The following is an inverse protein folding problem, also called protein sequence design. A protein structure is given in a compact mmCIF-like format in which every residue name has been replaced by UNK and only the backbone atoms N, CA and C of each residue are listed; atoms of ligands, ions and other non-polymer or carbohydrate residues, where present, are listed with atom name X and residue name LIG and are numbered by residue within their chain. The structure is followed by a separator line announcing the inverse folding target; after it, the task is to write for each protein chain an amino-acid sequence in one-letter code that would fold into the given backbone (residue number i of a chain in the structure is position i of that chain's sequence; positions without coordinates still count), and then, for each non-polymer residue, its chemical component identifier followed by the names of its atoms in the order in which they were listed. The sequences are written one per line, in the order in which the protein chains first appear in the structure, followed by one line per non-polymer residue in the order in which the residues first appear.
data_IF_238807954486
#
_entry.id   IF_238807954486
#
_cell.length_a   1.000
_cell.length_b   1.000
_cell.length_c   1.000
_cell.angle_alpha   90.00
_cell.angle_beta   90.00
_cell.angle_gamma   90.00
#
_symmetry.space_group_name_H-M   'P 1'
#
loop_
_entity.id
_entity.type
_entity.pdbx_description
1 polymer ?
#
# COMPACT_ATOMS: atom_id res chain seq x y z
N UNK A 1 23.92 83.55 59.00
CA UNK A 1 23.10 83.44 57.87
C UNK A 1 23.48 82.08 57.32
N UNK A 2 24.64 81.12 57.90
CA UNK A 2 24.96 80.66 56.85
C UNK A 2 24.36 78.79 57.07
N UNK A 3 24.38 78.65 58.50
CA UNK A 3 23.86 77.17 59.01
C UNK A 3 22.27 76.96 58.13
N UNK A 4 21.49 77.67 57.75
CA UNK A 4 19.97 76.94 57.50
C UNK A 4 19.96 76.50 56.32
N UNK A 5 20.48 76.78 55.51
CA UNK A 5 20.35 76.01 53.99
C UNK A 5 21.20 74.61 53.57
N UNK A 6 22.00 73.94 54.30
CA UNK A 6 22.15 72.66 54.52
C UNK A 6 21.74 72.01 54.70
N UNK A 7 20.59 71.93 55.70
CA UNK A 7 19.44 71.32 56.28
C UNK A 7 18.20 70.87 55.15
N UNK A 8 18.22 71.62 54.31
CA UNK A 8 17.05 71.53 53.27
C UNK A 8 17.55 70.69 52.10
N UNK A 9 18.89 70.53 51.73
CA UNK A 9 18.95 69.46 50.55
C UNK A 9 19.09 68.44 50.66
N UNK A 10 19.31 67.92 51.80
CA UNK A 10 19.25 66.51 52.26
C UNK A 10 17.83 66.12 52.45
N UNK A 11 16.83 66.72 52.74
CA UNK A 11 15.46 66.32 52.99
C UNK A 11 15.06 65.86 50.98
N UNK A 12 14.92 67.24 50.76
CA UNK A 12 14.49 66.93 49.34
C UNK A 12 14.93 65.50 48.38
N UNK A 13 16.71 65.57 48.65
CA UNK A 13 16.99 64.09 48.01
C UNK A 13 16.40 62.93 48.16
N UNK A 14 16.15 62.63 49.38
CA UNK A 14 15.20 61.58 50.13
C UNK A 14 13.92 61.53 49.66
N UNK A 15 13.08 62.48 49.08
CA UNK A 15 11.82 61.97 48.38
C UNK A 15 11.90 61.71 47.06
N UNK A 16 12.94 62.14 46.31
CA UNK A 16 12.87 61.60 44.50
C UNK A 16 13.39 60.55 44.90
N UNK A 17 13.97 59.69 45.62
CA UNK A 17 14.17 58.24 45.32
C UNK A 17 13.01 57.56 45.80
N UNK A 18 12.11 58.15 46.94
CA UNK A 18 11.20 57.08 46.92
C UNK A 18 10.02 56.96 45.72
N UNK A 19 9.89 58.34 44.80
CA UNK A 19 9.09 57.79 43.84
C UNK A 19 9.85 57.25 42.80
N UNK A 20 10.77 57.36 42.54
CA UNK A 20 11.09 56.32 41.20
C UNK A 20 11.59 55.15 41.52
N UNK A 21 11.69 54.60 43.09
CA UNK A 21 11.40 53.43 43.70
C UNK A 21 9.78 52.53 43.33
N UNK A 22 9.13 53.52 43.36
CA UNK A 22 7.45 53.04 43.68
C UNK A 22 7.12 52.47 41.66
N UNK A 23 8.00 53.45 40.60
CA UNK A 23 7.83 53.03 39.18
C UNK A 23 8.65 51.74 38.85
N UNK A 24 9.56 51.33 39.42
CA UNK A 24 10.50 50.25 38.96
C UNK A 24 9.50 48.89 39.69
N UNK A 25 8.45 49.31 40.03
CA UNK A 25 7.51 47.83 41.15
C UNK A 25 6.37 47.84 40.43
N UNK A 26 6.20 48.37 39.15
CA UNK A 26 5.02 47.64 37.62
C UNK A 26 5.79 46.24 37.54
N UNK A 27 5.64 45.59 38.19
CA UNK A 27 5.95 43.63 38.48
C UNK A 27 4.99 43.53 36.66
N UNK A 28 5.80 43.27 35.95
CA UNK A 28 5.41 42.44 34.67
C UNK A 28 4.43 41.38 35.33
N UNK A 29 3.03 41.97 35.31
CA UNK A 29 2.05 40.68 35.19
C UNK A 29 2.08 40.20 33.80
N UNK A 30 2.79 39.06 33.88
CA UNK A 30 3.48 38.08 32.43
C UNK A 30 1.52 38.20 32.24
N UNK A 31 1.19 38.23 31.92
CA UNK A 31 -0.22 37.26 31.24
C UNK A 31 -0.01 35.46 31.38
N UNK A 32 -0.26 35.53 32.29
CA UNK A 32 -0.88 34.26 32.56
C UNK A 32 -1.47 33.23 30.83
N UNK A 33 -0.64 33.23 29.90
CA UNK A 33 -1.36 32.61 28.71
C UNK A 33 -2.68 31.83 29.34
N UNK A 34 -3.72 31.51 29.38
CA UNK A 34 -4.66 29.94 29.86
C UNK A 34 -4.21 29.65 29.21
N UNK A 35 -3.35 28.53 30.33
CA UNK A 35 -3.29 26.79 29.65
C UNK A 35 -4.23 26.27 28.95
N UNK A 36 -4.16 26.34 27.31
CA UNK A 36 -4.83 25.51 26.47
C UNK A 36 -5.71 24.68 27.06
N UNK A 37 -6.96 24.40 27.63
CA UNK A 37 -7.48 23.43 28.13
C UNK A 37 -7.43 22.13 27.06
N UNK A 38 -6.50 20.94 27.66
CA UNK A 38 -6.59 19.91 26.70
C UNK A 38 -8.03 19.24 26.14
N UNK A 39 -7.71 18.93 25.12
CA UNK A 39 -9.33 19.00 24.30
C UNK A 39 -9.41 17.17 24.91
N UNK A 40 -10.92 17.25 25.84
CA UNK A 40 -11.09 15.70 25.60
C UNK A 40 -11.01 14.69 24.78
N UNK A 41 -10.52 13.62 25.08
CA UNK A 41 -9.98 12.89 24.00
C UNK A 41 -11.30 12.18 23.69
N UNK A 42 -12.30 12.31 22.51
CA UNK A 42 -13.66 11.97 22.21
C UNK A 42 -13.27 10.44 21.06
N UNK A 43 -14.38 9.78 20.13
CA UNK A 43 -13.84 8.69 20.13
C UNK A 43 -13.64 9.02 18.69
N UNK A 44 -14.13 10.41 18.09
CA UNK A 44 -14.06 10.89 16.54
C UNK A 44 -12.16 11.09 16.34
N UNK A 45 -11.74 11.08 17.91
CA UNK A 45 -10.32 11.94 17.78
C UNK A 45 -9.62 10.54 17.40
N UNK A 46 -10.12 9.09 17.65
CA UNK A 46 -9.12 7.71 17.40
C UNK A 46 -9.30 7.62 15.30
N UNK A 47 -10.56 7.85 15.13
CA UNK A 47 -10.00 8.18 13.76
C UNK A 47 -8.90 9.22 13.09
N UNK A 48 -8.26 9.57 13.79
CA UNK A 48 -7.17 10.86 13.58
C UNK A 48 -5.94 10.93 14.12
N UNK A 49 -5.73 9.31 14.44
CA UNK A 49 -4.05 8.73 15.02
C UNK A 49 -3.69 8.22 13.39
N UNK A 50 -2.91 8.56 13.66
CA UNK A 50 -1.39 8.87 12.49
C UNK A 50 -0.90 7.50 12.61
N UNK A 51 -0.88 6.45 11.43
CA UNK A 51 0.22 5.28 12.07
C UNK A 51 1.47 5.43 10.82
N UNK A 52 2.47 5.22 10.89
CA UNK A 52 3.62 4.97 10.12
C UNK A 52 3.68 2.99 9.43
N UNK A 53 3.47 2.97 8.16
CA UNK A 53 3.49 2.08 7.58
C UNK A 53 4.55 1.70 6.63
N UNK A 54 5.31 0.38 6.20
CA UNK A 54 5.86 0.39 4.79
C UNK A 54 7.27 1.20 4.96
N UNK A 55 7.90 1.06 6.12
CA UNK A 55 9.01 2.26 6.26
C UNK A 55 10.25 1.87 4.89
N UNK A 56 10.94 2.49 4.05
CA UNK A 56 11.94 2.34 3.30
C UNK A 56 13.12 3.42 3.36
N UNK A 57 13.96 2.95 2.87
CA UNK A 57 15.08 4.17 2.42
C UNK A 57 16.14 3.76 1.38
N UNK A 58 16.55 4.55 1.04
CA UNK A 58 17.45 4.70 0.28
C UNK A 58 19.12 3.81 0.51
N UNK A 59 19.82 3.46 -0.87
CA UNK A 59 20.92 3.12 -0.24
C UNK A 59 22.25 3.16 0.48
N UNK A 60 21.74 5.04 -0.08
CA UNK A 60 22.97 5.72 0.24
C UNK A 60 21.94 6.95 1.66
N UNK A 61 21.49 6.02 2.42
CA UNK A 61 20.45 6.84 3.22
C UNK A 61 19.68 8.12 3.10
N UNK A 62 19.81 8.55 1.83
CA UNK A 62 19.59 10.27 1.61
C UNK A 62 18.09 10.31 1.95
N UNK A 63 17.15 9.30 1.26
CA UNK A 63 15.62 9.36 1.15
C UNK A 63 14.89 8.45 1.87
N UNK A 64 13.82 9.00 2.53
CA UNK A 64 13.03 7.77 3.09
C UNK A 64 11.84 7.86 2.90
N UNK A 65 10.92 6.55 2.63
CA UNK A 65 9.63 7.06 2.13
C UNK A 65 8.89 5.89 2.98
N UNK A 66 8.03 6.43 3.67
CA UNK A 66 6.96 5.75 4.28
C UNK A 66 5.40 6.15 4.12
N UNK A 67 4.19 5.07 4.34
CA UNK A 67 2.96 5.63 4.35
C UNK A 67 2.69 5.63 5.71
N UNK A 68 2.17 6.81 5.72
CA UNK A 68 1.05 7.73 6.88
C UNK A 68 -0.48 7.46 6.70
N UNK A 69 -1.02 6.39 7.58
CA UNK A 69 -2.35 6.09 7.10
C UNK A 69 -3.50 6.18 8.73
N UNK A 70 -4.34 6.71 8.65
CA UNK A 70 -5.39 6.94 10.29
C UNK A 70 -6.62 5.97 9.71
N UNK A 71 -7.50 5.69 10.13
CA UNK A 71 -8.52 5.14 10.13
C UNK A 71 -9.82 5.98 9.62
N UNK A 72 -9.99 7.32 9.83
CA UNK A 72 -11.00 8.18 9.35
C UNK A 72 -10.46 8.45 8.13
N UNK A 73 -9.14 8.77 7.56
CA UNK A 73 -8.60 8.97 6.06
C UNK A 73 -7.97 8.33 5.32
N UNK A 74 -7.76 8.34 3.83
CA UNK A 74 -7.17 7.38 2.98
C UNK A 74 -5.66 7.27 3.01
N UNK A 75 -4.96 7.94 4.16
CA UNK A 75 -3.54 8.36 4.44
C UNK A 75 -2.64 9.02 2.39
N UNK A 76 -1.42 9.08 2.89
CA UNK A 76 -0.61 9.34 2.24
C UNK A 76 0.40 8.88 2.18
N UNK A 77 1.63 8.67 0.97
CA UNK A 77 2.74 8.33 1.56
C UNK A 77 3.60 9.80 1.52
N UNK A 78 5.04 9.22 2.65
CA UNK A 78 5.82 11.14 2.67
C UNK A 78 7.15 10.52 2.23
N UNK A 79 7.63 11.26 1.26
CA UNK A 79 9.19 10.81 0.89
C UNK A 79 9.72 11.86 1.24
N UNK A 80 10.58 11.67 2.11
CA UNK A 80 11.54 12.96 2.66
C UNK A 80 13.08 12.99 2.43
N UNK A 81 13.85 13.51 2.17
CA UNK A 81 15.19 13.37 2.04
C UNK A 81 15.68 14.08 3.16
N UNK A 82 16.73 13.36 3.70
CA UNK A 82 16.96 13.28 5.78
C UNK A 82 18.56 14.07 5.48
N UNK A 83 18.93 14.64 4.48
CA UNK A 83 19.77 16.01 4.75
C UNK A 83 19.24 17.28 4.54
N UNK A 84 18.52 17.39 3.47
CA UNK A 84 17.97 18.31 3.38
C UNK A 84 16.73 18.86 3.41
N UNK A 85 16.07 17.81 4.39
CA UNK A 85 14.63 18.49 4.91
C UNK A 85 13.22 18.43 3.90
N UNK A 86 13.67 18.30 2.48
CA UNK A 86 12.86 18.33 1.51
C UNK A 86 11.74 17.02 1.14
N UNK A 87 10.27 17.50 1.56
CA UNK A 87 9.62 16.53 2.03
C UNK A 87 8.43 16.50 0.29
N UNK A 88 8.08 15.26 -0.24
CA UNK A 88 7.37 15.28 -1.20
C UNK A 88 5.83 14.25 -0.43
N UNK A 89 4.46 14.27 -1.00
CA UNK A 89 3.63 13.68 -0.67
C UNK A 89 3.06 13.30 -1.91
N UNK A 90 2.02 12.18 -1.49
CA UNK A 90 1.10 11.90 -2.70
C UNK A 90 -0.24 11.29 -1.25
N UNK A 91 -1.66 11.22 -2.09
CA UNK A 91 -2.19 10.66 -1.41
C UNK A 91 -2.75 9.26 -1.60
N UNK A 92 -3.24 8.70 -0.74
CA UNK A 92 -3.51 6.85 -0.83
C UNK A 92 -1.75 6.39 -0.98
N UNK A 93 -1.08 7.07 -1.21
CA UNK A 93 0.35 6.32 -1.08
C UNK A 93 0.35 4.98 -0.21
N UNK A 94 0.83 3.67 -0.46
CA UNK A 94 1.36 2.43 0.22
C UNK A 94 2.19 1.64 -0.35
N UNK A 95 2.75 1.08 0.63
CA UNK A 95 3.88 -0.01 0.28
C UNK A 95 4.92 0.58 -0.95
N UNK A 96 5.57 1.71 -0.71
CA UNK A 96 7.01 2.17 -1.08
C UNK A 96 7.85 1.39 -1.48
N UNK A 97 8.58 1.21 -2.44
CA UNK A 97 10.37 0.61 -3.21
C UNK A 97 10.79 1.56 -3.42
N UNK A 98 11.75 1.88 -3.41
CA UNK A 98 12.92 2.35 -4.37
C UNK A 98 13.85 1.85 -5.18
N UNK A 99 14.43 2.48 -6.47
CA UNK A 99 14.63 1.92 -7.34
C UNK A 99 16.16 1.83 -6.50
N UNK A 100 16.80 0.93 -7.35
CA UNK A 100 18.58 0.48 -6.66
C UNK A 100 19.20 1.42 -6.40
N UNK A 101 18.93 2.82 -7.60
CA UNK A 101 19.96 4.12 -7.61
C UNK A 101 19.27 5.44 -6.63
N UNK A 102 18.57 4.98 -6.08
CA UNK A 102 17.20 5.91 -5.41
C UNK A 102 17.05 7.10 -6.35
N UNK A 103 16.92 7.00 -7.75
CA UNK A 103 15.87 8.03 -8.37
C UNK A 103 14.48 8.41 -8.25
N UNK A 104 13.98 6.72 -8.08
CA UNK A 104 12.55 6.91 -8.06
C UNK A 104 12.01 5.92 -7.10
N UNK A 105 10.67 6.60 -6.43
CA UNK A 105 10.09 5.68 -5.62
C UNK A 105 8.77 5.42 -6.15
N UNK A 106 8.26 4.14 -5.84
CA UNK A 106 7.02 3.39 -6.68
C UNK A 106 6.23 2.70 -5.40
N UNK A 107 5.23 2.91 -5.44
CA UNK A 107 4.24 2.83 -4.38
C UNK A 107 2.66 2.61 -5.19
N UNK A 108 2.21 1.41 -3.83
CA UNK A 108 0.75 1.36 -4.46
C UNK A 108 -0.27 2.75 -4.07
N UNK A 109 -1.15 3.03 -4.87
CA UNK A 109 -2.21 3.48 -5.01
C UNK A 109 -3.32 2.89 -4.38
N UNK A 110 -3.71 3.02 -2.76
CA UNK A 110 -5.17 2.46 -2.26
C UNK A 110 -6.34 3.39 -3.11
N UNK A 111 -7.69 2.01 -2.66
CA UNK A 111 -8.89 2.67 -3.42
C UNK A 111 -9.16 3.95 -2.27
N UNK A 112 -9.87 5.18 -2.24
CA UNK A 112 -10.83 5.65 -1.30
C UNK A 112 -11.29 5.35 -0.46
N UNK A 113 -11.67 5.27 0.91
CA UNK A 113 -12.27 4.43 1.80
C UNK A 113 -13.29 4.64 1.79
N UNK A 114 -13.90 5.74 0.63
CA UNK A 114 -15.82 5.84 0.38
C UNK A 114 -15.75 4.49 -0.58
N UNK A 115 -15.24 4.08 -1.21
CA UNK A 115 -15.28 3.29 -2.66
C UNK A 115 -15.27 1.94 -1.69
N UNK A 116 -14.26 1.64 -1.33
CA UNK A 116 -13.92 0.45 -0.21
C UNK A 116 -15.62 0.00 0.13
N UNK A 117 -16.04 1.12 0.73
CA UNK A 117 -17.23 1.00 1.56
C UNK A 117 -18.45 0.82 1.31
N UNK A 118 -18.93 1.48 -0.10
CA UNK A 118 -19.40 1.93 -1.33
C UNK A 118 -19.93 0.32 -1.73
N UNK A 119 -18.48 -0.57 -1.88
CA UNK A 119 -18.17 -2.06 -2.16
C UNK A 119 -18.97 -2.86 -1.42
N UNK A 120 -18.48 -2.60 -0.13
CA UNK A 120 -18.72 -3.68 0.91
C UNK A 120 -19.99 -3.31 1.21
N UNK A 121 -20.92 -1.99 1.18
CA UNK A 121 -22.07 -2.15 1.09
C UNK A 121 -23.12 -2.92 0.47
N UNK A 122 -22.74 -2.73 -1.39
CA UNK A 122 -23.07 -3.43 -2.27
C UNK A 122 -23.19 -4.50 -1.85
N UNK A 123 -21.82 -5.65 -2.10
CA UNK A 123 -21.44 -6.81 -1.54
C UNK A 123 -23.06 -7.24 -0.68
N UNK A 124 -22.98 -6.74 0.67
CA UNK A 124 -23.51 -6.95 1.93
C UNK A 124 -25.20 -7.12 1.06
N UNK A 125 -25.42 -6.16 0.54
CA UNK A 125 -26.77 -6.20 -0.15
C UNK A 125 -27.16 -7.24 -0.99
N UNK A 126 -26.21 -8.05 -2.17
CA UNK A 126 -26.19 -8.51 -2.36
C UNK A 126 -26.19 -9.64 -2.04
N UNK A 127 -25.39 -10.22 -1.15
CA UNK A 127 -25.21 -11.30 -0.20
C UNK A 127 -26.72 -11.32 0.65
N UNK A 128 -27.46 -10.33 0.47
CA UNK A 128 -28.99 -10.87 1.37
C UNK A 128 -29.62 -11.56 0.96
N UNK A 129 -29.57 -11.76 -0.27
CA UNK A 129 -30.67 -13.00 -1.53
C UNK A 129 -29.49 -14.23 -1.77
N UNK A 130 -29.47 -15.43 -1.15
CA UNK A 130 -28.40 -16.35 -1.39
C UNK A 130 -28.39 -17.41 -0.08
N UNK A 131 -28.90 -17.38 1.01
CA UNK A 131 -28.56 -18.59 1.54
C UNK A 131 -30.03 -19.23 1.34
N UNK A 132 -29.66 -20.06 -0.28
CA UNK A 132 -30.37 -21.28 -0.45
C UNK A 132 -29.15 -22.24 -1.30
N UNK A 133 -28.20 -22.88 -0.37
CA UNK A 133 -28.36 -24.87 -0.37
C UNK A 133 -28.84 -25.11 -2.63
N UNK A 134 -27.61 -25.63 -3.08
CA UNK A 134 -28.17 -25.74 -4.54
C UNK A 134 -28.92 -25.31 -5.63
N UNK A 135 -28.11 -24.72 -6.30
CA UNK A 135 -28.36 -24.82 -7.92
C UNK A 135 -27.23 -24.85 -8.50
N UNK A 136 -26.72 -26.17 -9.10
CA UNK A 136 -26.12 -26.17 -10.62
C UNK A 136 -26.82 -25.50 -11.68
N UNK A 137 -26.31 -24.71 -12.33
CA UNK A 137 -26.95 -24.45 -13.31
C UNK A 137 -26.26 -22.44 -13.43
N UNK A 138 -25.08 -22.00 -13.91
CA UNK A 138 -24.88 -21.11 -14.33
C UNK A 138 -23.64 -20.70 -14.12
N UNK A 139 -22.63 -21.38 -15.33
CA UNK A 139 -21.63 -21.22 -15.55
C UNK A 139 -21.47 -19.49 -16.31
N UNK A 140 -21.33 -19.23 -16.31
CA UNK A 140 -21.03 -17.76 -17.39
C UNK A 140 -21.20 -16.98 -16.45
N UNK A 141 -22.57 -16.68 -15.74
CA UNK A 141 -22.97 -15.50 -15.18
C UNK A 141 -21.83 -15.22 -14.00
N UNK A 142 -21.88 -16.33 -13.09
CA UNK A 142 -20.60 -16.49 -11.99
C UNK A 142 -19.52 -15.94 -11.96
N UNK A 143 -19.18 -16.48 -13.08
CA UNK A 143 -17.58 -15.89 -13.62
C UNK A 143 -17.20 -14.87 -14.26
N UNK A 144 -17.99 -14.10 -14.69
CA UNK A 144 -18.38 -12.69 -14.97
C UNK A 144 -18.11 -12.06 -13.88
N UNK A 145 -18.98 -12.35 -12.87
CA UNK A 145 -19.02 -11.33 -11.91
C UNK A 145 -18.06 -11.77 -10.71
N UNK A 146 -17.53 -12.99 -10.56
CA UNK A 146 -16.11 -13.63 -10.28
C UNK A 146 -15.01 -11.95 -10.42
N UNK A 147 -14.64 -12.40 -11.33
CA UNK A 147 -14.14 -11.34 -12.02
C UNK A 147 -13.54 -9.76 -12.26
N UNK A 148 -14.93 -9.48 -12.15
CA UNK A 148 -15.35 -7.90 -11.77
C UNK A 148 -15.43 -7.53 -10.39
N UNK A 149 -15.85 -8.59 -9.14
CA UNK A 149 -15.19 -8.99 -8.18
C UNK A 149 -13.41 -8.32 -7.93
N UNK A 150 -13.16 -9.29 -8.70
CA UNK A 150 -11.51 -10.00 -8.62
C UNK A 150 -10.68 -8.57 -9.35
N UNK A 151 -11.04 -7.92 -9.86
CA UNK A 151 -9.96 -6.78 -10.40
C UNK A 151 -9.43 -5.87 -9.44
N UNK A 152 -8.28 -5.89 -9.50
CA UNK A 152 -6.91 -5.13 -9.11
C UNK A 152 -7.75 -3.54 -9.00
N UNK A 153 -8.19 -2.71 -8.04
CA UNK A 153 -8.83 -1.43 -8.17
C UNK A 153 -7.86 -0.55 -7.42
N UNK A 154 -6.78 -1.16 -7.36
CA UNK A 154 -5.45 -0.18 -7.09
C UNK A 154 -4.64 0.17 -8.14
N UNK A 155 -3.66 1.66 -7.59
CA UNK A 155 -3.12 1.99 -8.89
C UNK A 155 -1.72 2.18 -8.35
N UNK A 156 -0.52 1.88 -9.40
CA UNK A 156 0.99 2.23 -8.70
C UNK A 156 1.19 3.79 -9.19
N UNK A 157 1.79 4.37 -8.14
CA UNK A 157 2.30 5.98 -8.32
C UNK A 157 4.17 5.60 -8.52
N UNK A 158 4.53 6.45 -9.58
CA UNK A 158 6.13 5.96 -9.68
C UNK A 158 6.54 8.04 -9.52
N UNK A 159 6.75 8.26 -8.45
CA UNK A 159 7.39 9.59 -7.92
C UNK A 159 9.22 9.73 -8.18
N UNK A 160 9.50 10.71 -9.37
CA UNK A 160 10.70 11.21 -9.71
C UNK A 160 11.19 11.68 -8.02
N UNK A 161 12.25 11.34 -7.54
CA UNK A 161 12.61 11.98 -6.45
C UNK A 161 13.72 13.10 -6.57
N UNK A 162 14.05 13.97 -7.87
CA UNK A 162 14.92 14.93 -8.65
C UNK A 162 13.75 16.04 -8.10
N UNK A 163 12.51 16.04 -8.48
CA UNK A 163 11.42 16.93 -8.55
C UNK A 163 9.99 16.64 -7.85
N UNK A 164 9.71 15.58 -7.36
CA UNK A 164 8.70 15.11 -6.82
C UNK A 164 7.29 14.32 -7.84
N UNK A 165 7.71 15.11 -9.05
CA UNK A 165 7.11 14.41 -10.02
C UNK A 165 5.88 12.98 -9.94
N UNK A 166 4.37 12.96 -9.58
CA UNK A 166 3.83 11.32 -9.68
C UNK A 166 3.67 11.14 -10.86
N UNK A 167 4.32 9.94 -11.72
CA UNK A 167 2.90 9.51 -12.59
C UNK A 167 2.08 8.41 -12.43
N UNK A 168 0.98 8.54 -12.40
CA UNK A 168 0.00 7.63 -12.10
C UNK A 168 -0.33 6.41 -12.84
N UNK A 169 -0.49 5.38 -12.60
CA UNK A 169 -1.14 4.54 -13.70
C UNK A 169 -2.31 3.23 -12.63
N UNK A 170 -3.46 3.39 -13.48
CA UNK A 170 -4.46 2.70 -12.96
C UNK A 170 -4.71 1.43 -13.17
N UNK A 171 -5.51 0.47 -12.34
CA UNK A 171 -5.96 -0.85 -12.64
C UNK A 171 -4.58 -1.89 -12.29
N UNK A 172 -3.67 -1.26 -11.35
CA UNK A 172 -2.47 -1.78 -11.20
C UNK A 172 -2.86 -3.05 -9.86
N UNK A 173 -2.27 -4.38 -9.93
CA UNK A 173 -2.55 -5.62 -9.03
C UNK A 173 -1.20 -5.49 -8.29
N UNK A 174 -0.39 -5.87 -8.60
CA UNK A 174 1.03 -5.95 -8.37
C UNK A 174 2.09 -5.04 -9.41
N UNK A 175 2.94 -4.74 -8.00
CA UNK A 175 4.44 -4.35 -8.88
C UNK A 175 5.66 -5.14 -8.21
N UNK A 176 7.28 -4.90 -9.14
CA UNK A 176 7.71 -5.68 -8.43
C UNK A 176 9.17 -4.53 -9.54
N UNK A 177 9.92 -4.16 -8.76
CA UNK A 177 11.52 -3.76 -9.24
C UNK A 177 12.55 -4.73 -9.29
N UNK A 178 13.51 -4.85 -9.90
CA UNK A 178 14.92 -5.65 -9.55
C UNK A 178 15.77 -4.64 -8.38
N UNK A 179 15.94 -5.77 -8.11
CA UNK A 179 16.84 -5.45 -6.74
C UNK A 179 17.79 -4.80 -6.68
N UNK A 180 19.10 -4.95 -8.22
CA UNK A 180 19.86 -3.62 -8.28
C UNK A 180 19.92 -3.04 -9.60
N UNK A 181 19.04 -3.27 -10.02
CA UNK A 181 18.08 -2.36 -11.45
C UNK A 181 17.91 -1.26 -10.98
N UNK A 182 17.57 -0.05 -11.77
CA UNK A 182 17.11 1.01 -11.55
C UNK A 182 16.42 1.27 -12.92
N UNK A 183 16.39 0.48 -14.02
CA UNK A 183 15.48 0.98 -14.95
C UNK A 183 14.11 0.10 -15.05
N UNK A 184 13.92 -0.68 -14.77
CA UNK A 184 13.31 -1.92 -14.89
C UNK A 184 11.56 -1.69 -14.22
N UNK A 185 10.96 -1.94 -14.42
CA UNK A 185 9.72 -1.97 -12.94
C UNK A 185 8.56 -2.71 -14.00
N UNK A 186 8.60 -4.00 -13.22
CA UNK A 186 7.22 -5.10 -14.00
C UNK A 186 6.20 -4.93 -13.13
N UNK A 187 4.73 -4.85 -13.72
CA UNK A 187 3.48 -4.70 -12.70
C UNK A 187 2.32 -5.13 -13.71
N UNK A 188 1.58 -6.02 -13.04
CA UNK A 188 -0.05 -6.10 -13.55
C UNK A 188 -0.89 -5.34 -13.92
N UNK A 189 -0.98 -5.42 -15.09
CA UNK A 189 -2.81 -4.26 -15.11
C UNK A 189 -3.79 -5.07 -15.83
N UNK A 190 -4.76 -4.62 -15.16
CA UNK A 190 -5.77 -4.91 -15.36
C UNK A 190 -6.46 -6.78 -14.63
N UNK A 191 -7.35 -6.99 -15.51
CA UNK A 191 -8.09 -8.58 -14.66
C UNK A 191 -7.18 -9.60 -14.40
N UNK A 192 -6.51 -10.58 -14.06
CA UNK A 192 -6.41 -11.23 -14.22
C UNK A 192 -4.88 -11.99 -13.34
N UNK A 193 -4.27 -10.95 -12.83
CA UNK A 193 -3.40 -11.19 -11.97
C UNK A 193 -3.92 -11.99 -10.83
N UNK A 194 -3.80 -13.82 -10.58
CA UNK A 194 -3.88 -14.11 -9.30
C UNK A 194 -2.44 -13.53 -8.86
N UNK A 195 -2.11 -12.80 -8.31
CA UNK A 195 -1.24 -12.45 -7.42
C UNK A 195 -1.58 -12.64 -6.16
N UNK A 196 -0.86 -14.09 -5.72
CA UNK A 196 -1.49 -14.76 -4.73
C UNK A 196 -0.42 -13.67 -3.57
N UNK A 197 -1.60 -13.17 -3.01
CA UNK A 197 -1.08 -12.57 -1.63
C UNK A 197 -0.85 -12.87 -0.36
N UNK A 198 0.36 -13.01 -0.23
CA UNK A 198 0.99 -13.62 0.79
C UNK A 198 0.59 -13.64 2.16
N UNK A 199 -0.40 -14.49 2.35
CA UNK A 199 -1.14 -15.11 3.32
C UNK A 199 -0.17 -15.89 3.86
N UNK A 200 0.62 -16.05 4.89
CA UNK A 200 1.35 -17.37 5.55
C UNK A 200 0.42 -17.45 6.14
N UNK A 201 0.02 -18.66 5.69
CA UNK A 201 -0.95 -19.99 6.57
C UNK A 201 -0.12 -20.81 6.99
N UNK A 202 0.68 -21.09 7.77
CA UNK A 202 1.24 -22.21 8.66
C UNK A 202 0.29 -23.51 8.46
N UNK A 203 -0.39 -24.13 7.46
CA UNK A 203 -1.21 -24.96 7.69
C UNK A 203 -0.25 -26.68 8.66
N UNK A 204 0.79 -26.45 9.79
CA UNK A 204 0.92 -27.74 9.95
C UNK A 204 -0.14 -29.05 10.57
N UNK A 205 0.30 -30.11 9.53
CA UNK A 205 -0.48 -31.16 10.08
C UNK A 205 -0.18 -31.25 11.72
N UNK A 206 -1.40 -31.80 12.18
CA UNK A 206 -1.65 -32.87 13.62
C UNK A 206 -3.29 -32.76 13.61
N UNK A 207 -3.29 -34.16 13.32
CA UNK A 207 -4.64 -34.77 13.27
C UNK A 207 -4.53 -35.20 14.91
N UNK A 208 -5.62 -35.12 15.78
CA UNK A 208 -5.95 -35.57 16.45
C UNK A 208 -7.48 -35.52 16.69
N UNK A 209 -8.03 -36.51 16.61
CA UNK A 209 -9.46 -36.80 16.63
C UNK A 209 -9.67 -38.49 17.36
N UNK A 210 -9.75 -38.28 18.74
CA UNK A 210 -9.93 -39.73 19.57
C UNK A 210 -11.38 -40.53 18.96
N UNK A 211 -11.13 -41.44 18.96
CA UNK A 211 -12.81 -42.26 19.22
C UNK A 211 -13.07 -44.06 18.56
N UNK A 212 -12.46 -44.57 19.53
CA UNK A 212 -12.96 -46.09 19.76
C UNK A 212 -14.39 -45.81 19.73
N UNK A 213 -15.03 -47.12 19.15
CA UNK A 213 -16.49 -47.37 18.89
C UNK A 213 -17.10 -48.83 17.97
N UNK A 214 -17.13 -49.58 18.01
CA UNK A 214 -17.01 -50.80 17.69
C UNK A 214 -18.65 -50.90 16.65
N UNK A 215 -18.20 -51.85 15.93
CA UNK A 215 -19.15 -53.15 15.32
C UNK A 215 -20.77 -52.42 14.54
N UNK A 216 -20.65 -53.01 13.16
CA UNK A 216 -21.51 -53.31 12.56
C UNK A 216 -21.31 -54.29 11.32
N UNK A 217 -22.04 -55.28 10.80
CA UNK A 217 -21.68 -56.08 10.00
C UNK A 217 -21.86 -56.00 8.52
N UNK A 218 -20.93 -56.89 7.87
CA UNK A 218 -21.02 -56.54 5.98
C UNK A 218 -22.22 -57.37 5.88
N UNK A 219 -22.83 -56.02 4.83
CA UNK A 219 -23.26 -57.44 3.76
C UNK A 219 -22.89 -56.95 2.59
N UNK A 220 -23.51 -57.56 1.35
CA UNK A 220 -22.87 -57.86 0.38
C UNK A 220 -23.18 -56.17 -0.70
N UNK A 221 -22.69 -55.83 -0.85
CA UNK A 221 -22.89 -54.35 -1.94
C UNK A 221 -22.61 -54.95 -3.57
N UNK A 222 -23.99 -55.40 -4.14
CA UNK A 222 -23.96 -55.80 -5.46
C UNK A 222 -23.05 -54.20 -6.41
N UNK A 223 -22.54 -54.75 -7.12
CA UNK A 223 -21.54 -54.33 -8.16
C UNK A 223 -22.67 -53.31 -8.90
N UNK A 224 -23.16 -52.08 -9.12
CA UNK A 224 -23.03 -51.38 -9.98
C UNK A 224 -22.21 -50.68 -11.10
N UNK A 225 -22.10 -50.79 -12.34
CA UNK A 225 -21.07 -50.84 -13.27
C UNK A 225 -20.87 -49.34 -13.35
N UNK A 226 -19.21 -49.33 -13.29
CA UNK A 226 -18.73 -48.33 -13.59
C UNK A 226 -19.39 -46.90 -14.82
N UNK A 227 -19.49 -46.08 -14.10
CA UNK A 227 -20.21 -44.99 -14.92
C UNK A 227 -18.20 -43.57 -15.33
N UNK A 228 -18.00 -44.08 -16.42
CA UNK A 228 -16.85 -43.06 -16.22
C UNK A 228 -16.52 -41.87 -15.49
N UNK A 229 -16.25 -41.38 -14.92
CA UNK A 229 -15.62 -40.45 -14.12
C UNK A 229 -15.35 -39.29 -15.60
N UNK A 230 -16.15 -39.13 -16.34
CA UNK A 230 -15.92 -37.52 -17.14
C UNK A 230 -15.24 -36.39 -16.07
N UNK A 231 -13.96 -36.21 -15.99
CA UNK A 231 -13.08 -35.37 -15.69
C UNK A 231 -13.75 -34.15 -16.02
N UNK A 232 -13.95 -33.14 -15.16
CA UNK A 232 -14.25 -31.79 -15.61
C UNK A 232 -12.95 -31.28 -15.50
N UNK A 233 -12.06 -31.64 -16.55
CA UNK A 233 -11.40 -30.25 -17.09
C UNK A 233 -11.83 -28.83 -16.58
N UNK A 234 -11.20 -28.32 -15.28
CA UNK A 234 -10.77 -27.17 -14.78
C UNK A 234 -11.10 -26.29 -15.71
N UNK A 235 -11.65 -25.62 -16.31
CA UNK A 235 -11.54 -24.33 -17.20
C UNK A 235 -10.68 -23.66 -16.58
N UNK A 236 -9.35 -23.48 -17.60
CA UNK A 236 -8.24 -22.75 -17.48
C UNK A 236 -8.33 -21.45 -16.96
N UNK A 237 -8.02 -20.55 -16.65
CA UNK A 237 -8.75 -18.71 -16.41
C UNK A 237 -7.33 -18.36 -17.13
N UNK A 238 -7.31 -17.82 -18.16
CA UNK A 238 -6.20 -17.38 -18.61
C UNK A 238 -5.75 -16.29 -18.02
N UNK A 239 -4.11 -15.69 -17.73
CA UNK A 239 -3.32 -14.43 -16.68
C UNK A 239 -3.71 -13.28 -16.89
N UNK A 240 -2.93 -12.48 -16.79
CA UNK A 240 -2.82 -10.95 -16.76
C UNK A 240 -2.28 -10.45 -17.75
N UNK A 241 -1.87 -9.25 -18.32
CA UNK A 241 -1.44 -8.16 -18.93
C UNK A 241 -0.34 -7.48 -17.48
N UNK A 242 0.95 -8.05 -18.39
CA UNK A 242 2.04 -7.95 -17.75
C UNK A 242 2.50 -6.75 -18.04
N UNK A 243 2.72 -5.71 -17.34
CA UNK A 243 3.65 -4.49 -18.48
C UNK A 243 4.88 -4.65 -17.62
N UNK A 244 5.84 -4.65 -18.74
CA UNK A 244 7.77 -4.20 -18.51
C UNK A 244 7.55 -2.85 -18.82
N UNK A 245 7.85 -1.74 -17.98
CA UNK A 245 8.29 -0.46 -18.22
C UNK A 245 9.74 0.00 -17.85
N UNK A 246 10.14 0.65 -19.08
CA UNK A 246 11.51 1.37 -18.57
C UNK A 246 11.08 2.66 -17.43
N UNK A 247 11.84 2.85 -16.53
CA UNK A 247 11.35 3.48 -15.97
C UNK A 247 12.24 5.37 -16.51
N UNK A 248 13.48 5.06 -17.17
CA UNK A 248 14.23 6.20 -17.71
C UNK A 248 13.07 6.84 -18.73
N UNK A 249 12.84 6.07 -20.18
CA UNK A 249 12.58 6.46 -21.68
C UNK A 249 10.99 6.41 -21.04
N UNK A 250 10.04 5.78 -20.50
CA UNK A 250 8.91 5.61 -20.13
C UNK A 250 7.94 4.54 -21.35
N UNK A 251 9.27 3.95 -21.97
CA UNK A 251 8.62 2.73 -22.84
C UNK A 251 8.34 1.50 -21.91
N UNK A 252 7.01 0.71 -22.68
CA UNK A 252 6.39 -0.36 -22.25
C UNK A 252 6.33 -1.38 -22.96
N UNK A 253 6.39 -2.15 -22.55
CA UNK A 253 6.53 -3.87 -23.59
C UNK A 253 4.99 -4.39 -22.40
N UNK A 254 3.74 -4.58 -23.11
CA UNK A 254 2.80 -5.74 -22.46
C UNK A 254 3.23 -7.34 -22.83
N UNK A 255 2.90 -7.98 -22.14
CA UNK A 255 3.32 -9.47 -22.51
C UNK A 255 1.93 -9.86 -22.11
N UNK A 256 0.79 -10.77 -22.46
CA UNK A 256 -0.56 -10.86 -22.33
C UNK A 256 -0.59 -12.67 -21.87
N UNK A 257 -1.60 -12.65 -20.93
CA UNK A 257 -1.95 -13.64 -20.32
C UNK A 257 -0.44 -14.52 -19.21
N UNK A 258 -0.26 -13.84 -18.53
CA UNK A 258 0.93 -13.85 -17.12
C UNK A 258 0.43 -14.24 -16.36
N UNK A 259 0.89 -15.27 -15.55
CA UNK A 259 0.46 -15.73 -14.36
C UNK A 259 1.31 -15.24 -12.95
N UNK A 260 2.50 -15.61 -13.26
CA UNK A 260 3.63 -15.25 -12.44
C UNK A 260 4.82 -14.62 -13.45
N UNK A 261 5.72 -14.22 -12.78
CA UNK A 261 7.17 -13.36 -13.06
C UNK A 261 8.10 -13.28 -11.50
N UNK A 262 8.90 -13.68 -12.49
CA UNK A 262 10.27 -13.24 -10.98
C UNK A 262 11.52 -12.34 -12.23
N UNK A 263 12.23 -11.47 -11.48
CA UNK A 263 13.23 -10.59 -11.87
C UNK A 263 14.37 -11.14 -11.19
N UNK A 264 15.88 -11.47 -12.20
CA UNK A 264 16.50 -11.69 -11.57
C UNK A 264 17.32 -10.51 -10.90
N UNK A 265 18.26 -10.16 -9.58
CA UNK A 265 19.10 -9.45 -8.80
C UNK A 265 19.06 -8.28 -9.75
N UNK A 266 20.01 -8.58 -11.28
CA UNK A 266 20.75 -7.37 -11.51
C UNK A 266 19.76 -6.89 -12.52
N UNK A 267 17.96 -7.64 -12.58
CA UNK A 267 17.44 -6.63 -13.99
C UNK A 267 17.16 -6.97 -15.03
N UNK A 268 18.57 -7.95 -15.49
CA UNK A 268 18.67 -7.90 -16.95
C UNK A 268 17.44 -8.93 -17.35
N UNK A 269 16.94 -10.04 -16.41
CA UNK A 269 16.40 -11.22 -17.15
C UNK A 269 14.89 -11.08 -16.07
N UNK A 270 13.50 -11.23 -16.80
CA UNK A 270 12.48 -11.57 -16.51
C UNK A 270 11.89 -12.86 -16.62
N UNK A 271 11.76 -13.52 -15.63
CA UNK A 271 11.18 -15.28 -15.82
C UNK A 271 10.06 -14.88 -15.57
N UNK A 272 8.77 -15.48 -16.91
CA UNK A 272 7.23 -15.27 -16.31
C UNK A 272 7.15 -16.68 -16.72
N UNK A 273 5.42 -16.58 -16.95
CA UNK A 273 4.54 -18.18 -17.19
C UNK A 273 3.30 -17.46 -17.54
N UNK A 274 3.17 -18.10 -18.78
CA UNK A 274 1.43 -17.85 -19.21
C UNK A 274 0.91 -19.18 -19.23
N UNK A 275 -0.79 -18.33 -19.21
CA UNK A 275 -1.74 -19.13 -18.60
C UNK A 275 -2.71 -18.69 -19.93
N UNK A 276 -3.11 -19.48 -21.27
CA UNK A 276 -3.47 -19.23 -22.36
C UNK A 276 -4.92 -19.87 -22.50
N UNK A 277 -6.30 -20.04 -22.70
CA UNK A 277 -6.99 -20.51 -23.35
C UNK A 277 -6.62 -21.72 -24.70
N UNK A 278 -5.18 -21.23 -25.46
CA UNK A 278 -4.81 -21.56 -26.48
C UNK A 278 -3.67 -22.63 -25.97
N UNK A 279 -3.89 -23.69 -25.72
CA UNK A 279 -2.82 -24.60 -25.24
C UNK A 279 -0.87 -24.65 -25.56
N UNK A 280 -0.74 -23.89 -26.88
CA UNK A 280 0.34 -23.55 -27.78
C UNK A 280 1.47 -22.29 -27.33
N UNK A 281 -0.18 -21.65 -26.20
CA UNK A 281 1.04 -20.37 -26.18
C UNK A 281 1.13 -20.73 -24.58
N UNK A 282 0.68 -21.87 -23.82
CA UNK A 282 0.95 -22.26 -22.56
C UNK A 282 2.59 -22.50 -22.03
N UNK A 283 3.58 -21.89 -21.34
CA UNK A 283 4.67 -22.21 -21.05
C UNK A 283 5.25 -20.92 -20.30
N UNK A 284 6.50 -21.64 -19.44
CA UNK A 284 7.81 -20.90 -19.42
C UNK A 284 8.38 -19.93 -20.13
N UNK A 285 8.97 -18.63 -19.54
CA UNK A 285 9.43 -17.79 -20.91
C UNK A 285 10.80 -17.58 -20.26
N UNK A 286 11.71 -16.75 -20.59
CA UNK A 286 12.59 -16.05 -19.87
C UNK A 286 13.20 -14.98 -20.99
N UNK A 287 12.72 -13.58 -20.63
CA UNK A 287 13.41 -12.32 -21.54
C UNK A 287 14.61 -11.44 -20.81
N UNK A 288 15.20 -11.61 -22.07
CA UNK A 288 16.70 -10.63 -21.88
C UNK A 288 16.19 -9.28 -21.91
N UNK A 289 16.04 -8.33 -20.97
CA UNK A 289 16.22 -6.88 -21.16
C UNK A 289 17.19 -6.12 -21.08
N UNK A 290 18.54 -6.16 -22.03
CA UNK A 290 19.57 -5.73 -22.03
C UNK A 290 19.82 -5.93 -23.48
N UNK A 291 18.98 -6.57 -24.42
CA UNK A 291 18.37 -6.28 -26.03
C UNK A 291 17.41 -5.51 -26.33
N UNK A 292 18.10 -4.33 -27.44
CA UNK A 292 16.90 -3.95 -27.80
C UNK A 292 16.03 -4.58 -28.53
N UNK A 293 14.31 -4.74 -28.11
CA UNK A 293 13.29 -5.12 -28.83
C UNK A 293 13.95 -5.60 -30.51
N UNK A 294 14.56 -6.72 -31.17
CA UNK A 294 14.61 -6.88 -32.11
C UNK A 294 13.17 -7.39 -32.49
N UNK A 295 13.20 -6.25 -33.62
CA UNK A 295 11.78 -6.39 -34.63
C UNK A 295 11.92 -8.21 -34.77
N UNK A 296 10.55 -8.57 -35.10
CA UNK A 296 10.69 -10.48 -36.25
C UNK A 296 11.04 -9.53 -37.47
N UNK A 297 12.04 -10.22 -37.54
CA UNK A 297 12.55 -10.38 -39.06
C UNK A 297 11.24 -11.03 -40.25
N UNK A 298 11.09 -10.11 -41.13
CA UNK A 298 10.03 -9.98 -42.35
C UNK A 298 10.57 -11.33 -43.32
#
# INVERSE_FOLDING_TARGET
MKEVVMRQRLRSQRILVAIGALLAFQWSLGAQTPAAAKRPLTYDVVDSWRAIQGTTLTRDGQWLAYALTAPGDDGEIVVRNLRGGQEYRSPRGTAPAFTADGRFVVFTIAQTKEEEEKERRANRNAGGQGGGENQAGAGETRSGRDRARNQPKTGLGIMTLADGKVTTVEKVGSFSLPTESSTWLAYYKGTGGTGRSGGGGRGGARGRGAGAGAGRQAGPAEEQPDRPAAGREKRKDPGADLIVRNLVTAEEVTVPEVTEYEWNKAGAWLAYATSSTDAAKDGAFAADRTRPLQEPGV
#
